data_IF_782431653955
#
_entry.id   IF_782431653955
#
_cell.length_a   1.000
_cell.length_b   1.000
_cell.length_c   1.000
_cell.angle_alpha   90.00
_cell.angle_beta   90.00
_cell.angle_gamma   90.00
#
_symmetry.space_group_name_H-M   'P 1'
#
loop_
_entity.id
_entity.type
_entity.pdbx_description
1 polymer ?
#
# COMPACT_ATOMS: atom_id res chain seq x y z
N UNK A 1 -0.94 -19.49 -7.67
CA UNK A 1 -1.60 -17.84 -6.90
C UNK A 1 -2.77 -18.04 -6.76
N UNK A 2 -2.59 -17.30 -5.61
CA UNK A 2 -4.12 -16.94 -5.05
C UNK A 2 -4.85 -15.84 -5.50
N UNK A 3 -6.39 -16.28 -5.79
CA UNK A 3 -7.25 -15.55 -6.71
C UNK A 3 -7.11 -14.16 -6.85
N UNK A 4 -6.97 -13.60 -5.38
CA UNK A 4 -6.40 -11.53 -5.65
C UNK A 4 -5.30 -11.47 -6.15
N UNK A 5 -3.99 -12.41 -5.92
CA UNK A 5 -3.06 -11.75 -6.85
C UNK A 5 -3.33 -12.22 -8.28
N UNK A 6 -3.89 -13.08 -8.88
CA UNK A 6 -4.34 -13.42 -9.75
C UNK A 6 -5.04 -12.22 -10.46
N UNK A 7 -5.73 -11.80 -10.11
CA UNK A 7 -6.27 -10.40 -9.78
C UNK A 7 -5.53 -8.91 -10.36
N UNK A 8 -4.42 -8.89 -9.49
CA UNK A 8 -3.81 -7.80 -9.56
C UNK A 8 -2.75 -7.98 -10.12
N UNK A 9 -2.38 -9.21 -10.84
CA UNK A 9 -1.43 -9.27 -12.25
C UNK A 9 -2.36 -9.27 -13.19
N UNK A 10 -3.53 -9.20 -13.48
CA UNK A 10 -4.19 -9.36 -14.29
C UNK A 10 -4.78 -7.96 -14.83
N UNK A 11 -4.93 -6.86 -13.50
CA UNK A 11 -5.10 -5.44 -13.52
C UNK A 11 -3.99 -5.05 -14.56
N UNK A 12 -2.79 -5.54 -14.35
CA UNK A 12 -1.16 -4.82 -14.52
C UNK A 12 -0.90 -4.92 -15.94
N UNK A 13 -1.22 -5.94 -16.22
CA UNK A 13 -0.82 -6.82 -17.21
C UNK A 13 -0.85 -5.87 -18.71
N UNK A 14 -1.63 -5.02 -19.13
CA UNK A 14 -1.38 -4.27 -20.64
C UNK A 14 -0.22 -3.41 -19.96
N UNK A 15 0.07 -2.98 -18.99
CA UNK A 15 1.52 -2.07 -18.59
C UNK A 15 2.48 -2.98 -18.63
N UNK A 16 2.32 -4.28 -18.56
CA UNK A 16 3.31 -4.93 -18.31
C UNK A 16 3.39 -5.69 -19.86
N UNK A 17 2.40 -6.04 -20.45
CA UNK A 17 2.74 -6.49 -22.30
C UNK A 17 3.01 -5.59 -22.82
N UNK A 18 3.23 -4.29 -22.73
CA UNK A 18 4.35 -3.35 -23.44
C UNK A 18 5.26 -2.90 -22.71
N UNK A 19 5.92 -3.66 -22.18
CA UNK A 19 7.46 -3.59 -21.52
C UNK A 19 8.37 -4.34 -22.92
N UNK A 20 9.81 -4.22 -22.58
CA UNK A 20 10.74 -5.36 -23.43
C UNK A 20 11.24 -6.62 -21.87
N UNK A 21 10.82 -6.14 -20.63
CA UNK A 21 10.91 -7.05 -19.80
C UNK A 21 12.48 -6.15 -19.05
N UNK A 22 12.66 -5.07 -19.39
CA UNK A 22 13.78 -4.34 -18.75
C UNK A 22 13.75 -4.11 -17.13
N UNK A 23 14.35 -4.28 -16.07
CA UNK A 23 13.87 -4.18 -14.71
C UNK A 23 13.39 -2.74 -14.83
N UNK A 24 14.37 -1.28 -15.40
CA UNK A 24 13.34 -0.02 -15.48
C UNK A 24 11.91 0.22 -16.08
N UNK A 25 11.77 -0.31 -17.17
CA UNK A 25 9.91 -0.09 -17.54
C UNK A 25 9.55 -1.24 -17.11
N UNK A 26 9.61 -2.23 -16.16
CA UNK A 26 9.01 -3.43 -15.64
C UNK A 26 8.61 -2.69 -14.24
N UNK A 27 9.39 -1.69 -13.34
CA UNK A 27 9.35 -0.50 -12.29
C UNK A 27 8.28 0.08 -12.95
N UNK A 28 8.82 0.82 -13.82
CA UNK A 28 7.53 2.20 -14.33
C UNK A 28 6.23 1.68 -14.48
N UNK A 29 6.30 0.24 -15.69
CA UNK A 29 4.69 -0.02 -15.60
C UNK A 29 4.13 -0.61 -14.21
N UNK A 30 4.78 -1.29 -13.04
CA UNK A 30 4.22 -1.53 -11.72
C UNK A 30 3.76 -0.18 -10.94
N UNK A 31 4.78 1.59 -11.39
CA UNK A 31 4.29 1.88 -10.72
C UNK A 31 3.29 2.65 -10.57
N UNK A 32 2.86 2.74 -12.18
CA UNK A 32 2.24 3.40 -12.66
C UNK A 32 0.53 2.65 -12.98
N UNK A 33 0.73 1.42 -12.59
CA UNK A 33 0.01 0.67 -12.50
C UNK A 33 -0.56 1.22 -10.92
N UNK A 34 0.34 0.55 -10.02
CA UNK A 34 -0.14 0.88 -8.66
C UNK A 34 -0.80 2.65 -8.70
N UNK A 35 -0.29 3.23 -9.38
CA UNK A 35 -0.86 5.15 -9.17
C UNK A 35 -2.08 4.88 -9.40
N UNK A 36 -2.17 4.16 -11.03
CA UNK A 36 -4.05 4.10 -11.55
C UNK A 36 -4.75 3.23 -10.42
N UNK A 37 -4.51 2.51 -9.51
CA UNK A 37 -5.03 2.03 -8.64
C UNK A 37 -5.58 2.68 -7.66
N UNK A 38 -4.32 3.74 -6.77
CA UNK A 38 -4.67 4.62 -6.11
C UNK A 38 -5.39 6.03 -6.12
N UNK A 39 -5.75 6.23 -7.30
CA UNK A 39 -6.17 7.37 -8.14
C UNK A 39 -7.70 6.86 -8.31
N UNK A 40 -7.54 5.39 -8.75
CA UNK A 40 -9.23 4.72 -9.10
C UNK A 40 -10.24 4.47 -7.62
N UNK A 41 -8.98 4.53 -6.24
CA UNK A 41 -10.11 4.40 -5.17
C UNK A 41 -10.47 5.40 -4.72
N UNK A 42 -10.25 7.12 -5.22
CA UNK A 42 -10.63 8.05 -4.62
C UNK A 42 -11.95 8.95 -5.37
N UNK A 43 -12.86 9.57 -4.74
CA UNK A 43 -14.17 10.45 -5.43
C UNK A 43 -13.89 10.37 -7.20
N UNK A 44 -14.93 10.13 -7.66
CA UNK A 44 -15.01 10.00 -8.95
C UNK A 44 -14.53 11.94 -9.32
N UNK A 45 -14.65 13.15 -8.50
CA UNK A 45 -14.36 14.33 -9.01
C UNK A 45 -13.16 14.79 -8.28
N UNK A 46 -12.90 13.76 -7.51
CA UNK A 46 -11.01 14.04 -7.07
C UNK A 46 -10.02 13.45 -8.27
N UNK A 47 -10.37 12.18 -8.92
CA UNK A 47 -9.75 11.66 -9.38
C UNK A 47 -8.89 12.53 -11.36
N UNK A 48 -10.08 13.03 -11.51
CA UNK A 48 -9.26 14.47 -12.50
C UNK A 48 -7.45 15.25 -11.87
N UNK A 49 -8.06 15.46 -10.76
CA UNK A 49 -6.71 16.64 -10.42
C UNK A 49 -5.65 15.56 -9.69
N UNK A 50 -5.72 14.26 -9.45
CA UNK A 50 -4.88 13.14 -9.29
C UNK A 50 -4.27 12.80 -10.42
N UNK A 51 -4.89 12.28 -11.25
CA UNK A 51 -4.27 12.35 -12.43
C UNK A 51 -3.27 13.10 -12.91
N UNK A 52 -3.64 14.39 -13.53
CA UNK A 52 -2.71 15.60 -13.45
C UNK A 52 -1.87 15.57 -12.47
N UNK A 53 -1.72 15.70 -11.93
CA UNK A 53 -0.71 16.04 -10.51
C UNK A 53 0.14 14.81 -10.55
N UNK A 54 -0.34 13.77 -11.11
CA UNK A 54 0.54 12.41 -11.19
C UNK A 54 1.10 12.52 -12.82
N UNK A 55 0.84 12.65 -13.55
CA UNK A 55 1.46 13.00 -14.68
C UNK A 55 1.85 14.40 -14.83
N UNK A 56 1.89 15.14 -14.38
CA UNK A 56 3.08 16.26 -14.20
C UNK A 56 4.21 15.97 -13.04
N UNK A 57 4.19 14.80 -12.19
CA UNK A 57 5.33 14.15 -11.43
C UNK A 57 6.66 13.95 -11.97
N UNK A 58 6.04 13.09 -13.33
CA UNK A 58 7.16 12.46 -14.06
C UNK A 58 7.93 13.43 -15.06
N UNK A 59 7.76 14.45 -15.36
CA UNK A 59 8.50 15.98 -16.07
C UNK A 59 8.68 15.71 -17.45
N UNK A 60 7.26 14.98 -17.72
CA UNK A 60 7.54 14.86 -19.29
C UNK A 60 7.10 15.91 -20.06
N UNK A 61 7.39 16.47 -20.99
CA UNK A 61 6.49 17.41 -22.08
C UNK A 61 5.13 17.26 -22.28
N UNK A 62 4.85 18.26 -22.51
CA UNK A 62 2.74 18.69 -22.72
C UNK A 62 2.83 17.63 -24.01
N UNK A 63 3.54 17.46 -24.94
CA UNK A 63 2.68 15.88 -25.76
C UNK A 63 3.20 14.40 -25.35
N UNK A 64 3.82 14.24 -24.78
CA UNK A 64 4.20 12.87 -24.11
C UNK A 64 2.97 12.73 -22.74
N UNK A 65 3.10 13.87 -21.76
CA UNK A 65 2.39 14.04 -20.80
C UNK A 65 0.62 13.46 -21.55
N UNK A 66 0.51 14.34 -22.61
CA UNK A 66 -1.21 13.86 -23.20
C UNK A 66 -1.16 12.58 -23.33
N UNK A 67 0.04 11.86 -24.15
CA UNK A 67 -0.43 10.95 -24.29
C UNK A 67 -0.44 9.70 -23.33
N UNK A 68 0.79 9.81 -22.16
CA UNK A 68 0.54 9.08 -21.28
C UNK A 68 -1.08 9.06 -20.09
N UNK A 69 -1.67 10.41 -20.35
CA UNK A 69 -3.01 10.64 -19.85
C UNK A 69 -3.88 9.72 -20.63
N UNK A 70 -3.75 9.93 -21.55
CA UNK A 70 -4.90 9.76 -22.85
C UNK A 70 -4.65 8.27 -22.98
N UNK A 71 -3.68 7.47 -23.07
CA UNK A 71 -3.91 5.98 -24.00
C UNK A 71 -3.30 5.50 -22.32
N UNK A 72 -2.58 5.49 -21.37
CA UNK A 72 -2.41 5.09 -20.08
C UNK A 72 -3.19 5.18 -18.90
N UNK A 73 -2.89 6.21 -18.75
CA UNK A 73 -3.63 6.60 -17.02
C UNK A 73 -5.74 6.26 -16.86
N UNK A 74 -6.11 7.38 -18.16
CA UNK A 74 -7.53 7.24 -18.13
C UNK A 74 -8.00 5.69 -18.63
N UNK A 75 -7.34 4.81 -19.30
CA UNK A 75 -7.87 3.84 -19.23
C UNK A 75 -7.43 2.46 -18.20
N UNK A 76 -6.82 2.81 -17.52
CA UNK A 76 -6.41 2.05 -16.56
C UNK A 76 -6.80 2.43 -15.05
N UNK A 77 -7.70 3.89 -15.28
CA UNK A 77 -8.24 4.05 -13.71
C UNK A 77 -9.97 3.33 -14.78
N UNK A 78 -10.42 3.60 -15.82
CA UNK A 78 -11.39 2.80 -15.98
C UNK A 78 -11.34 1.41 -15.87
N UNK A 79 -10.29 0.65 -16.07
CA UNK A 79 -10.17 -0.70 -15.85
C UNK A 79 -10.29 -1.10 -14.40
N UNK A 80 -9.53 -0.25 -13.78
CA UNK A 80 -10.23 -0.07 -11.90
C UNK A 80 -11.48 -0.43 -11.90
N UNK A 81 -12.30 0.68 -12.13
CA UNK A 81 -13.61 0.93 -12.35
C UNK A 81 -13.99 -0.71 -12.65
N UNK A 82 -13.81 -1.40 -13.97
CA UNK A 82 -14.59 -2.23 -14.49
C UNK A 82 -13.98 -3.85 -13.58
N UNK A 83 -13.00 -3.73 -12.68
CA UNK A 83 -13.07 -4.79 -12.19
C UNK A 83 -13.05 -4.99 -10.53
N UNK A 84 -12.94 -3.69 -10.33
CA UNK A 84 -12.90 -4.13 -8.49
C UNK A 84 -13.82 -2.49 -8.22
N UNK A 85 -14.61 -2.23 -9.01
CA UNK A 85 -15.67 -0.87 -8.68
C UNK A 85 -17.00 -1.49 -7.77
N UNK A 86 -17.07 -2.78 -8.09
CA UNK A 86 -18.35 -3.12 -7.53
C UNK A 86 -17.88 -3.88 -5.87
N UNK A 87 -16.63 -4.33 -5.62
CA UNK A 87 -15.80 -5.06 -4.50
C UNK A 87 -15.83 -3.64 -3.59
N UNK A 88 -15.23 -2.32 -3.98
CA UNK A 88 -15.46 -1.03 -3.08
C UNK A 88 -16.32 -0.46 -2.46
N UNK A 89 -17.87 -0.71 -3.66
CA UNK A 89 -19.02 -0.13 -3.75
C UNK A 89 -19.66 -0.35 -2.55
N UNK A 90 -20.03 -2.09 -2.22
CA UNK A 90 -20.44 -2.89 -1.31
C UNK A 90 -20.32 -2.61 0.32
N UNK A 91 -19.86 -1.83 0.67
CA UNK A 91 -19.40 -1.78 2.09
C UNK A 91 -18.13 -1.93 2.05
N UNK A 92 -17.04 -0.87 1.96
CA UNK A 92 -15.91 -0.60 1.54
C UNK A 92 -15.31 -1.43 2.93
N UNK A 93 -13.85 -2.27 2.36
CA UNK A 93 -14.02 -2.83 3.47
C UNK A 93 -12.98 -1.99 5.12
N UNK A 94 -13.66 -2.60 6.48
CA UNK A 94 -13.25 -1.33 7.10
C UNK A 94 -11.85 -0.94 7.22
N UNK A 95 -11.15 -0.06 7.73
CA UNK A 95 -10.10 0.48 8.23
C UNK A 95 -8.89 -0.86 8.70
N UNK A 96 -9.80 -2.19 9.25
CA UNK A 96 -8.83 -2.98 9.55
C UNK A 96 -8.50 -3.94 8.82
N UNK A 97 -9.36 -4.41 7.84
CA UNK A 97 -9.29 -5.27 6.48
C UNK A 97 -8.43 -4.77 5.72
N UNK A 98 -7.88 -3.34 5.14
CA UNK A 98 -6.91 -2.93 4.50
C UNK A 98 -5.30 -3.46 5.00
N UNK A 99 -5.11 -3.53 6.34
CA UNK A 99 -3.83 -3.88 6.96
C UNK A 99 -3.45 -4.72 6.12
N UNK A 100 -4.06 -6.30 5.77
CA UNK A 100 -4.08 -7.41 5.49
C UNK A 100 -2.71 -7.28 3.54
N UNK A 101 -3.64 -5.88 2.81
CA UNK A 101 -3.30 -5.43 1.57
C UNK A 101 -1.98 -5.02 1.51
N UNK A 102 -1.76 -4.34 2.96
CA UNK A 102 -0.44 -3.84 3.31
C UNK A 102 0.72 -4.83 3.71
N UNK A 103 0.49 -5.72 4.02
CA UNK A 103 0.96 -6.90 4.68
C UNK A 103 1.80 -7.87 3.76
N UNK A 104 0.81 -7.96 1.96
CA UNK A 104 1.79 -8.18 1.07
C UNK A 104 2.55 -8.02 0.05
N UNK A 105 3.48 -7.38 0.43
CA UNK A 105 4.82 -7.14 -0.63
C UNK A 105 4.72 -6.23 -1.01
N UNK A 106 4.85 -4.79 -0.56
CA UNK A 106 5.86 -4.09 -0.91
C UNK A 106 7.10 -3.90 -0.52
N UNK A 107 8.13 -4.38 -0.73
CA UNK A 107 9.55 -4.07 0.12
C UNK A 107 9.86 -2.68 -0.47
N UNK A 108 9.82 -1.81 0.03
CA UNK A 108 10.44 -0.36 -0.34
C UNK A 108 11.46 -0.83 0.49
N UNK A 109 12.61 -0.78 -0.43
CA UNK A 109 14.02 -0.87 0.38
C UNK A 109 14.91 -1.78 0.98
N UNK A 110 15.31 -2.29 0.47
CA UNK A 110 16.99 -2.15 0.33
C UNK A 110 17.13 -1.83 1.96
N UNK A 111 17.39 -2.36 2.86
CA UNK A 111 18.14 -2.10 3.93
C UNK A 111 17.26 -1.93 5.29
N UNK A 112 16.05 -2.49 5.84
CA UNK A 112 15.70 -2.49 7.11
C UNK A 112 16.50 -2.70 7.78
N UNK A 113 17.31 -1.75 8.45
CA UNK A 113 18.11 -2.35 9.84
C UNK A 113 17.25 -2.88 10.55
N UNK A 114 18.34 -3.38 11.46
CA UNK A 114 17.35 -4.84 12.35
C UNK A 114 16.38 -3.76 13.60
N UNK A 115 15.25 -4.21 13.77
CA UNK A 115 14.37 -3.50 14.36
C UNK A 115 14.99 -3.60 15.92
N UNK A 116 15.31 -2.45 16.66
CA UNK A 116 16.21 -2.24 18.05
C UNK A 116 14.87 -2.91 18.76
N UNK A 117 16.06 -3.91 19.02
CA UNK A 117 15.26 -4.65 20.20
C UNK A 117 14.58 -4.07 21.56
N UNK A 118 13.40 -4.13 21.37
CA UNK A 118 12.30 -4.08 22.45
C UNK A 118 12.74 -5.42 23.09
N UNK A 119 13.26 -5.30 24.36
CA UNK A 119 13.12 -6.66 24.93
C UNK A 119 11.82 -7.10 25.45
N UNK A 120 11.49 -8.56 24.99
CA UNK A 120 10.00 -9.73 25.23
C UNK A 120 9.85 -8.18 26.83
N UNK A 121 8.48 -7.87 26.42
CA UNK A 121 7.40 -7.55 28.15
C UNK A 121 7.74 -8.40 28.79
N UNK A 122 7.73 -8.20 30.65
CA UNK A 122 8.46 -9.46 31.11
C UNK A 122 6.65 -9.73 31.26
N UNK A 123 7.08 -11.30 31.46
CA UNK A 123 5.69 -11.98 31.83
C UNK A 123 5.20 -11.20 33.06
N UNK A 124 3.85 -11.79 33.45
CA UNK A 124 3.28 -11.01 33.99
C UNK A 124 3.14 -11.14 35.85
N UNK A 125 3.95 -12.52 36.00
CA UNK A 125 4.48 -13.12 37.11
C UNK A 125 6.16 -12.87 37.57
N UNK A 126 6.78 -12.38 36.64
CA UNK A 126 8.35 -12.21 36.62
C UNK A 126 8.49 -11.06 37.36
N UNK A 127 9.72 -11.33 37.72
CA UNK A 127 10.24 -9.82 38.96
C UNK A 127 10.01 -8.58 37.57
N UNK A 128 9.47 -7.66 38.54
CA UNK A 128 9.64 -6.29 37.58
C UNK A 128 10.63 -5.62 37.44
N UNK A 129 10.99 -5.37 36.19
CA UNK A 129 12.35 -4.97 35.64
C UNK A 129 12.46 -3.27 36.41
N UNK A 130 11.80 -2.69 37.22
CA UNK A 130 12.27 -1.32 37.90
C UNK A 130 12.92 -1.64 39.06
N UNK A 131 12.97 -2.96 39.10
CA UNK A 131 13.80 -3.62 40.90
C UNK A 131 13.59 -3.24 41.99
N UNK A 132 11.94 -2.72 41.93
CA UNK A 132 10.96 -3.27 43.49
C UNK A 132 11.09 -4.31 44.31
N UNK A 133 11.61 -5.45 43.62
CA UNK A 133 11.72 -6.87 44.40
C UNK A 133 9.76 -7.48 44.01
N UNK A 134 9.06 -6.60 43.77
CA UNK A 134 7.68 -7.44 43.50
C UNK A 134 7.59 -7.88 42.41
N UNK A 135 6.79 -8.82 41.48
CA UNK A 135 6.21 -9.41 40.48
C UNK A 135 5.73 -8.60 39.45
N UNK A 136 5.41 -8.10 38.52
CA UNK A 136 5.51 -7.34 37.32
C UNK A 136 3.54 -6.88 37.34
N UNK A 137 3.05 -7.83 37.57
CA UNK A 137 1.26 -7.65 37.69
C UNK A 137 1.01 -6.95 38.77
N UNK A 138 1.88 -6.37 39.83
CA UNK A 138 1.59 -6.11 41.24
C UNK A 138 2.55 -4.60 41.17
N UNK A 139 3.07 -4.36 40.18
CA UNK A 139 4.11 -3.43 39.90
C UNK A 139 3.90 -2.02 39.25
N UNK A 140 4.53 -1.94 37.98
CA UNK A 140 4.21 -1.57 36.52
C UNK A 140 3.50 -1.77 35.83
N UNK A 141 2.77 -2.92 35.99
CA UNK A 141 1.96 -3.08 35.09
C UNK A 141 0.54 -2.82 35.97
N UNK A 142 0.46 -2.71 37.06
CA UNK A 142 -0.36 -2.22 37.93
C UNK A 142 -0.18 -0.38 37.81
N UNK A 143 0.68 0.46 37.33
CA UNK A 143 0.69 1.70 37.50
C UNK A 143 0.51 2.21 36.42
N UNK A 144 0.59 1.09 35.14
CA UNK A 144 -0.08 2.07 33.83
C UNK A 144 -1.20 1.40 33.43
N UNK A 145 -1.92 0.62 34.11
CA UNK A 145 -3.79 0.74 33.95
C UNK A 145 -4.41 1.36 35.18
N UNK A 146 -3.49 2.08 36.08
CA UNK A 146 -4.23 3.65 37.00
C UNK A 146 -3.96 4.79 36.44
N UNK A 147 -3.74 4.78 34.99
CA UNK A 147 -3.62 6.20 34.39
C UNK A 147 -4.18 6.05 33.12
#
# INVERSE_FOLDING_TARGET
MGAIADAMTAYAQPLIDETDGSPEKMQMALTTAMACWNIGTLPEDERQAAIDSFADSLGLDESARRGLHDDVLVPMIRRYDEMFGQAFQSRGPRRSDWKSTLELGWDSNLEAKPPKDQAPKPGRYDPCPCNSGKKYKFCCERASRAR
#
